data_IF_094153923331
#
_entry.id   IF_094153923331
#
_cell.length_a   1.000
_cell.length_b   1.000
_cell.length_c   1.000
_cell.angle_alpha   90.00
_cell.angle_beta   90.00
_cell.angle_gamma   90.00
#
_symmetry.space_group_name_H-M   'P 1'
#
loop_
_entity.id
_entity.type
_entity.pdbx_description
1 polymer ?
#
# COMPACT_ATOMS: atom_id res chain seq x y z
N UNK A 1 -23.71 -17.13 19.09
CA UNK A 1 -23.35 -16.73 18.03
C UNK A 1 -22.30 -15.66 18.10
N UNK A 2 -21.71 -17.09 17.18
CA UNK A 2 -20.47 -16.42 16.77
C UNK A 2 -20.01 -15.36 16.10
N UNK A 3 -20.14 -13.96 16.31
CA UNK A 3 -19.48 -12.95 15.48
C UNK A 3 -18.23 -13.47 14.66
N UNK A 4 -18.83 -13.82 13.08
CA UNK A 4 -18.15 -14.14 12.10
C UNK A 4 -17.13 -12.34 11.96
N UNK A 5 -15.62 -12.57 12.67
CA UNK A 5 -15.05 -11.56 12.63
C UNK A 5 -14.80 -11.29 10.65
N UNK A 6 -14.60 -9.85 10.60
CA UNK A 6 -15.05 -9.60 9.08
C UNK A 6 -13.56 -10.03 8.48
N UNK A 7 -13.72 -10.70 7.21
CA UNK A 7 -12.95 -11.62 6.26
C UNK A 7 -10.99 -10.68 6.83
N UNK A 8 -9.93 -11.06 6.72
CA UNK A 8 -8.98 -10.48 6.64
C UNK A 8 -8.06 -10.52 5.65
N UNK A 9 -8.00 -8.88 4.79
CA UNK A 9 -7.02 -9.27 3.78
C UNK A 9 -5.86 -9.21 4.05
N UNK A 10 -5.06 -8.92 5.15
CA UNK A 10 -3.71 -8.85 5.87
C UNK A 10 -3.25 -9.44 6.94
N UNK A 11 -2.80 -10.58 7.15
CA UNK A 11 -2.72 -10.54 8.87
C UNK A 11 -1.44 -10.74 9.30
N UNK A 12 -0.55 -9.93 9.96
CA UNK A 12 0.98 -10.01 10.87
C UNK A 12 0.85 -10.76 12.23
N UNK A 13 1.46 -11.19 12.44
CA UNK A 13 1.86 -11.82 13.93
C UNK A 13 3.09 -11.69 14.02
N UNK A 14 3.25 -11.45 15.17
CA UNK A 14 4.91 -11.02 15.57
C UNK A 14 6.16 -10.79 14.60
N UNK A 15 6.21 -10.15 13.89
CA UNK A 15 7.24 -9.72 12.65
C UNK A 15 8.17 -9.11 13.03
N UNK A 16 9.01 -9.70 13.18
CA UNK A 16 10.37 -9.59 13.48
C UNK A 16 11.34 -9.28 12.26
N UNK A 17 12.37 -8.07 12.25
CA UNK A 17 13.35 -8.45 11.16
C UNK A 17 14.67 -7.33 11.94
N UNK A 18 15.49 -7.57 11.67
CA UNK A 18 16.91 -7.39 12.36
C UNK A 18 17.73 -6.78 11.23
N UNK A 19 18.26 -5.88 10.97
CA UNK A 19 19.66 -5.72 9.94
C UNK A 19 20.90 -5.50 11.41
N UNK A 20 21.20 -4.28 11.35
CA UNK A 20 22.47 -3.99 12.66
C UNK A 20 21.54 -3.71 13.36
N UNK A 21 20.45 -3.30 13.38
CA UNK A 21 19.54 -2.72 14.61
C UNK A 21 18.31 -3.02 14.34
N UNK A 22 17.05 -3.43 15.22
CA UNK A 22 16.01 -3.88 14.79
C UNK A 22 15.38 -2.46 13.96
N UNK A 23 14.61 -3.34 12.96
CA UNK A 23 13.93 -2.84 11.98
C UNK A 23 12.31 -2.72 12.40
N UNK A 24 11.74 -4.19 12.80
CA UNK A 24 10.51 -4.67 12.53
C UNK A 24 10.69 -5.52 14.12
N UNK A 25 9.92 -4.71 15.05
CA UNK A 25 10.36 -5.87 16.39
C UNK A 25 8.85 -5.98 17.08
N UNK A 26 8.47 -7.65 16.30
CA UNK A 26 7.08 -8.23 17.03
C UNK A 26 6.17 -7.42 16.88
N UNK A 27 5.73 -6.83 15.15
CA UNK A 27 4.59 -5.88 14.27
C UNK A 27 3.67 -7.16 14.52
N UNK A 28 2.57 -7.05 14.98
CA UNK A 28 1.25 -7.44 14.71
C UNK A 28 0.30 -6.38 14.03
N UNK A 29 -0.19 -7.18 13.21
CA UNK A 29 -0.96 -5.76 12.21
C UNK A 29 -2.34 -6.60 11.50
N UNK A 30 -3.45 -6.05 11.77
CA UNK A 30 -4.82 -6.91 11.04
C UNK A 30 -5.28 -5.69 9.83
N UNK A 31 -5.35 -5.89 8.77
CA UNK A 31 -6.24 -5.64 7.68
C UNK A 31 -7.48 -5.57 7.18
N UNK A 32 -8.57 -4.99 7.51
CA UNK A 32 -10.30 -5.82 7.20
C UNK A 32 -10.21 -5.75 5.23
N UNK A 33 -11.21 -6.98 4.81
CA UNK A 33 -11.33 -6.72 3.47
C UNK A 33 -12.27 -5.54 3.36
N UNK A 34 -11.63 -4.68 2.05
CA UNK A 34 -12.76 -3.78 1.82
C UNK A 34 -12.64 -2.27 2.81
N UNK A 35 -11.08 -1.99 3.14
CA UNK A 35 -10.87 -0.86 3.50
C UNK A 35 -9.28 -0.28 2.68
N UNK A 36 -9.44 1.26 2.90
CA UNK A 36 -7.93 1.55 2.79
C UNK A 36 -7.67 1.77 4.05
N UNK A 37 -6.30 1.14 4.27
CA UNK A 37 -5.21 1.17 5.56
C UNK A 37 -4.23 2.05 5.43
N UNK A 38 -3.89 2.99 6.09
CA UNK A 38 -2.80 3.78 5.86
C UNK A 38 -1.74 3.18 7.66
N UNK A 39 -0.32 2.70 7.15
CA UNK A 39 0.40 3.29 8.22
C UNK A 39 1.08 3.93 8.43
N UNK A 40 1.14 4.84 9.30
CA UNK A 40 2.08 6.18 9.56
C UNK A 40 3.09 5.86 10.63
N UNK A 41 4.31 6.60 10.15
CA UNK A 41 5.24 6.47 11.12
C UNK A 41 6.08 7.38 10.53
N UNK A 42 7.19 7.84 12.17
CA UNK A 42 8.45 8.64 11.26
C UNK A 42 9.43 7.37 10.18
N UNK A 43 10.24 8.54 9.57
CA UNK A 43 11.44 7.63 8.89
C UNK A 43 11.94 6.99 9.57
N UNK A 44 12.50 5.73 9.10
CA UNK A 44 12.93 4.92 9.83
C UNK A 44 12.13 4.19 10.79
N UNK A 45 10.80 4.23 10.99
CA UNK A 45 9.46 3.37 11.84
C UNK A 45 9.76 2.42 11.70
N UNK A 46 10.22 1.67 10.63
CA UNK A 46 9.96 0.15 10.02
C UNK A 46 8.86 -0.52 8.88
N UNK A 47 8.39 1.21 8.69
CA UNK A 47 7.20 0.91 7.38
C UNK A 47 7.26 0.09 6.36
N UNK A 48 8.23 0.94 5.39
CA UNK A 48 8.71 -0.05 3.72
C UNK A 48 9.18 -1.44 4.54
N UNK A 49 10.36 -1.52 5.51
CA UNK A 49 10.73 -2.84 5.54
C UNK A 49 9.34 -4.14 6.31
N UNK A 50 8.48 -3.55 6.79
CA UNK A 50 7.03 -4.33 7.39
C UNK A 50 6.64 -5.00 5.62
N UNK A 51 6.32 -3.80 4.71
CA UNK A 51 5.80 -4.20 3.60
C UNK A 51 6.51 -4.82 2.47
N UNK A 52 7.79 -4.80 2.37
CA UNK A 52 8.60 -5.50 1.94
C UNK A 52 8.32 -6.84 2.19
N UNK A 53 8.59 -6.88 3.64
CA UNK A 53 7.89 -8.75 4.05
C UNK A 53 6.62 -9.16 3.49
N UNK A 54 5.72 -8.75 3.42
CA UNK A 54 4.46 -8.45 3.01
C UNK A 54 4.04 -9.00 1.63
N UNK A 55 4.94 -8.31 0.81
CA UNK A 55 5.28 -8.06 -0.59
C UNK A 55 6.38 -9.63 -0.82
N UNK A 56 7.19 -10.45 0.23
CA UNK A 56 7.57 -11.18 -0.07
C UNK A 56 8.68 -10.71 -1.03
N UNK A 57 9.49 -10.08 -1.09
CA UNK A 57 10.55 -9.00 -1.29
C UNK A 57 11.66 -8.84 -0.16
N UNK A 58 11.47 -9.35 0.84
CA UNK A 58 12.38 -9.27 2.12
C UNK A 58 11.87 -10.60 2.55
N UNK A 59 12.88 -11.80 3.45
CA UNK A 59 12.66 -12.44 4.35
C UNK A 59 12.76 -11.77 5.73
N UNK A 60 11.50 -12.39 6.35
CA UNK A 60 10.97 -12.31 7.96
C UNK A 60 12.55 -13.12 8.27
N UNK A 61 12.75 -12.29 9.90
CA UNK A 61 13.62 -13.55 10.88
C UNK A 61 12.42 -14.14 12.00
N UNK A 62 11.25 -13.53 11.92
CA UNK A 62 10.48 -13.91 12.38
C UNK A 62 8.90 -13.97 12.33
N UNK A 63 7.90 -14.61 12.90
CA UNK A 63 6.57 -14.12 12.95
C UNK A 63 5.93 -14.91 11.44
N UNK A 64 4.53 -14.48 11.16
CA UNK A 64 4.07 -14.25 10.20
C UNK A 64 3.32 -13.78 9.34
N UNK A 65 3.57 -13.76 8.23
CA UNK A 65 2.43 -12.98 7.65
C UNK A 65 1.54 -14.24 6.79
N UNK A 66 -0.15 -13.18 6.45
CA UNK A 66 -0.61 -14.14 5.43
C UNK A 66 -1.95 -13.02 4.40
N UNK A 67 -1.91 -13.01 3.52
CA UNK A 67 -2.89 -12.06 3.13
C UNK A 67 -3.97 -13.23 1.87
N UNK A 68 -4.84 -12.33 2.16
CA UNK A 68 -6.28 -13.29 2.74
C UNK A 68 -6.41 -14.74 2.63
N UNK A 69 -5.61 -15.07 4.12
CA UNK A 69 -5.82 -16.37 4.52
C UNK A 69 -3.91 -17.40 3.95
N UNK A 70 -3.65 -16.73 2.60
CA UNK A 70 -2.09 -18.11 2.11
C UNK A 70 -1.35 -16.78 2.85
N UNK A 71 -0.70 -17.88 3.43
CA UNK A 71 1.05 -17.32 3.79
C UNK A 71 2.04 -17.28 2.88
N UNK A 72 2.51 -15.80 3.14
CA UNK A 72 3.71 -15.47 2.33
C UNK A 72 4.80 -16.14 1.94
N UNK A 73 4.97 -16.89 3.07
CA UNK A 73 6.32 -18.08 2.76
C UNK A 73 6.00 -19.08 2.58
N UNK A 74 4.85 -19.83 2.79
CA UNK A 74 4.41 -21.03 2.24
C UNK A 74 4.24 -21.37 1.02
N UNK A 75 3.64 -20.26 0.25
CA UNK A 75 2.88 -20.47 -1.15
C UNK A 75 2.93 -18.71 -1.92
N UNK A 76 3.68 -18.51 -2.19
CA UNK A 76 4.68 -17.05 -2.88
C UNK A 76 3.61 -16.71 -3.96
N UNK A 77 3.90 -18.04 -4.10
CA UNK A 77 3.37 -17.25 -5.72
C UNK A 77 1.70 -17.22 -5.87
N UNK A 78 0.73 -18.19 -5.15
CA UNK A 78 -0.33 -17.63 -5.02
C UNK A 78 -0.60 -16.15 -4.50
N UNK A 79 0.02 -16.03 -3.18
CA UNK A 79 -0.13 -14.46 -2.40
C UNK A 79 0.38 -13.56 -3.50
N UNK A 80 1.24 -13.74 -4.21
CA UNK A 80 1.48 -12.42 -4.94
C UNK A 80 0.21 -12.62 -5.98
N UNK A 81 -0.17 -13.37 -6.83
CA UNK A 81 -1.52 -13.30 -7.53
C UNK A 81 -2.65 -12.91 -7.26
N UNK A 82 -2.87 -12.46 -5.59
CA UNK A 82 -3.85 -11.60 -5.38
C UNK A 82 -3.53 -10.20 -4.28
N UNK A 83 -2.12 -9.97 -4.89
CA UNK A 83 -1.66 -9.00 -4.26
C UNK A 83 -1.20 -7.88 -5.34
N UNK A 84 -0.66 -6.23 -5.28
CA UNK A 84 0.03 -5.66 -5.87
C UNK A 84 0.49 -5.21 -4.92
N UNK A 85 2.22 -4.77 -5.48
CA UNK A 85 3.14 -4.09 -4.76
C UNK A 85 3.70 -2.86 -5.85
N UNK A 86 3.77 -1.71 -4.96
CA UNK A 86 4.28 -0.21 -6.03
C UNK A 86 4.94 0.49 -4.59
N UNK A 87 6.40 0.44 -4.85
CA UNK A 87 7.31 0.86 -3.90
C UNK A 87 7.23 2.50 -4.20
N UNK A 88 7.75 3.29 -3.47
CA UNK A 88 7.59 4.85 -3.51
C UNK A 88 8.77 5.11 -4.49
N UNK A 89 9.73 4.62 -5.25
CA UNK A 89 10.03 4.96 -6.87
C UNK A 89 9.56 3.88 -6.93
N UNK A 90 8.85 3.93 -7.99
CA UNK A 90 8.57 2.78 -9.05
C UNK A 90 8.98 2.51 -10.22
N UNK A 91 9.81 1.43 -10.66
CA UNK A 91 10.83 1.39 -11.09
C UNK A 91 9.83 0.90 -13.07
N UNK A 92 9.41 1.14 -13.77
CA UNK A 92 9.07 1.39 -15.11
C UNK A 92 10.01 1.17 -16.09
N UNK A 93 10.18 0.16 -17.04
CA UNK A 93 10.90 0.23 -18.06
C UNK A 93 11.01 1.44 -19.60
N UNK A 94 12.00 2.62 -19.39
CA UNK A 94 11.76 3.76 -19.67
C UNK A 94 11.73 3.80 -21.15
N UNK A 95 12.02 2.51 -21.94
CA UNK A 95 12.37 2.50 -23.51
C UNK A 95 10.75 2.01 -24.08
N UNK A 96 10.03 1.49 -23.22
CA UNK A 96 8.72 1.04 -23.30
C UNK A 96 7.69 2.26 -23.48
N UNK A 97 6.63 2.22 -24.68
CA UNK A 97 5.18 3.11 -24.14
C UNK A 97 4.83 2.79 -23.38
N UNK A 98 3.51 3.39 -22.63
CA UNK A 98 3.06 2.71 -21.38
C UNK A 98 2.39 1.82 -21.99
N UNK A 99 1.97 1.68 -23.29
CA UNK A 99 0.65 0.56 -23.95
C UNK A 99 1.50 -0.60 -23.64
N UNK A 100 2.77 -0.93 -24.54
CA UNK A 100 3.96 -1.79 -24.15
C UNK A 100 4.69 -2.33 -23.11
N UNK A 101 4.43 -1.23 -22.28
CA UNK A 101 4.73 -1.59 -20.41
C UNK A 101 3.42 -2.42 -19.87
N UNK A 102 2.35 -2.34 -20.26
CA UNK A 102 1.27 -2.79 -19.36
C UNK A 102 1.10 -4.23 -20.41
N UNK A 103 1.16 -4.26 -21.67
CA UNK A 103 1.39 -5.38 -22.61
C UNK A 103 2.18 -6.79 -21.59
N UNK A 104 3.89 -5.96 -21.50
CA UNK A 104 4.69 -6.82 -20.70
C UNK A 104 4.36 -7.15 -19.64
N UNK A 105 4.00 -6.73 -18.48
CA UNK A 105 3.13 -6.46 -17.67
C UNK A 105 2.38 -7.98 -17.36
N UNK A 106 1.31 -7.94 -18.39
CA UNK A 106 0.53 -8.73 -18.50
C UNK A 106 0.69 -10.09 -19.22
N UNK A 107 1.61 -10.20 -19.85
CA UNK A 107 2.14 -11.65 -20.34
C UNK A 107 3.09 -11.99 -18.98
N UNK A 108 3.82 -11.41 -18.30
CA UNK A 108 4.38 -11.67 -16.85
C UNK A 108 3.47 -12.57 -16.20
N UNK A 109 2.40 -11.99 -16.09
CA UNK A 109 1.04 -12.96 -15.91
C UNK A 109 0.37 -14.08 -16.01
N UNK A 110 0.78 -14.25 -17.49
CA UNK A 110 0.12 -15.15 -17.96
C UNK A 110 -1.15 -14.99 -19.00
N UNK A 111 -1.44 -13.37 -19.04
CA UNK A 111 -2.66 -13.25 -19.56
C UNK A 111 -2.83 -12.81 -20.81
N UNK A 112 -3.36 -13.78 -21.99
CA UNK A 112 -3.30 -13.62 -23.18
C UNK A 112 -3.05 -12.29 -23.99
N UNK A 113 -2.75 -11.89 -25.06
CA UNK A 113 -2.76 -10.79 -26.06
C UNK A 113 -3.88 -9.84 -25.82
N UNK A 114 -5.57 -10.61 -26.00
CA UNK A 114 -6.56 -9.95 -26.34
C UNK A 114 -6.48 -8.90 -25.48
N UNK A 115 -6.77 -9.56 -23.86
CA UNK A 115 -7.49 -9.50 -22.95
C UNK A 115 -5.88 -8.05 -22.13
N UNK A 116 -5.04 -9.16 -22.05
CA UNK A 116 -3.75 -7.64 -22.39
C UNK A 116 -3.85 -6.57 -23.16
N UNK A 117 -4.42 -6.32 -24.29
CA UNK A 117 -4.69 -5.01 -24.83
C UNK A 117 -5.97 -4.33 -24.45
N UNK A 118 -6.88 -5.37 -24.01
CA UNK A 118 -8.08 -4.31 -23.34
C UNK A 118 -8.19 -3.72 -21.73
N UNK A 119 -7.34 -4.86 -21.01
CA UNK A 119 -7.45 -4.00 -20.01
C UNK A 119 -5.96 -2.90 -19.77
N UNK A 120 -4.94 -2.79 -20.65
CA UNK A 120 -3.95 -1.81 -20.59
C UNK A 120 -5.14 -0.49 -21.35
N UNK A 121 -6.03 -0.83 -22.32
CA UNK A 121 -6.38 0.44 -22.96
C UNK A 121 -7.46 1.16 -21.39
N UNK A 122 -7.90 0.35 -20.95
CA UNK A 122 -9.29 0.31 -19.53
C UNK A 122 -8.34 1.46 -18.84
N UNK A 123 -7.00 0.75 -18.30
CA UNK A 123 -6.26 1.46 -17.26
C UNK A 123 -5.83 2.61 -17.88
N UNK A 124 -5.27 2.82 -18.96
CA UNK A 124 -5.03 3.86 -18.80
C UNK A 124 -5.57 4.98 -19.32
N UNK A 125 -6.71 4.51 -19.87
CA UNK A 125 -8.07 5.70 -19.94
C UNK A 125 -8.26 5.85 -18.56
N UNK A 126 -8.42 5.16 -17.62
CA UNK A 126 -9.06 5.56 -16.16
C UNK A 126 -7.79 5.89 -15.22
N UNK A 127 -6.76 5.70 -15.57
CA UNK A 127 -5.43 6.91 -15.22
C UNK A 127 -5.21 8.13 -15.79
N UNK A 128 -6.14 8.43 -16.98
CA UNK A 128 -5.80 9.96 -17.55
C UNK A 128 -4.85 9.70 -18.28
N UNK A 129 -4.22 8.42 -19.13
CA UNK A 129 -2.76 8.77 -19.72
C UNK A 129 -3.16 8.30 -20.95
N UNK A 130 -4.40 8.65 -21.54
CA UNK A 130 -5.25 7.52 -22.59
C UNK A 130 -4.32 8.16 -23.98
N UNK A 131 -4.12 9.55 -24.20
CA UNK A 131 -3.22 10.38 -25.19
C UNK A 131 -2.00 10.07 -25.22
N UNK A 132 -1.45 9.48 -23.84
CA UNK A 132 -0.26 9.54 -23.43
C UNK A 132 -0.07 7.75 -24.02
N UNK A 133 -0.43 6.58 -24.04
CA UNK A 133 -0.06 5.40 -24.08
C UNK A 133 1.03 5.10 -25.07
N UNK A 134 0.68 5.98 -26.26
CA UNK A 134 2.08 5.24 -27.09
C UNK A 134 3.21 6.24 -27.21
N UNK A 135 3.47 6.62 -25.89
CA UNK A 135 4.45 7.78 -25.52
C UNK A 135 5.74 6.90 -24.75
N UNK A 136 6.82 7.32 -25.20
CA UNK A 136 7.84 6.01 -24.34
C UNK A 136 7.83 6.82 -22.50
N UNK A 137 7.92 6.05 -21.60
CA UNK A 137 7.52 6.10 -20.17
C UNK A 137 8.88 6.97 -20.06
N UNK A 138 10.07 7.51 -20.45
CA UNK A 138 11.10 8.23 -20.31
C UNK A 138 10.80 9.43 -20.49
N UNK A 139 9.57 9.89 -21.22
CA UNK A 139 9.26 11.35 -21.19
C UNK A 139 8.60 11.49 -20.40
N UNK A 140 7.88 10.67 -19.52
CA UNK A 140 6.83 10.61 -18.53
C UNK A 140 7.55 11.75 -17.24
N UNK A 141 6.42 12.38 -16.83
CA UNK A 141 6.89 13.29 -15.52
C UNK A 141 6.60 11.65 -13.88
N UNK A 142 7.01 12.39 -13.16
CA UNK A 142 6.98 11.64 -11.89
C UNK A 142 5.30 11.24 -11.57
N UNK A 143 4.30 12.09 -11.56
CA UNK A 143 2.93 11.78 -11.69
C UNK A 143 2.59 10.60 -12.87
N UNK A 144 3.24 10.87 -14.16
CA UNK A 144 2.50 9.70 -15.25
C UNK A 144 2.95 8.20 -14.56
N UNK A 145 4.13 8.52 -14.45
CA UNK A 145 5.40 7.53 -14.59
C UNK A 145 4.78 6.51 -13.30
N UNK A 146 4.84 7.40 -12.28
CA UNK A 146 3.41 6.51 -10.82
C UNK A 146 1.92 6.23 -10.92
N UNK A 147 1.52 6.70 -12.35
CA UNK A 147 0.48 6.45 -13.22
C UNK A 147 0.39 4.93 -13.37
N UNK A 148 1.55 5.20 -14.40
CA UNK A 148 1.67 4.20 -15.36
C UNK A 148 1.88 2.72 -14.39
N UNK A 149 2.99 2.93 -13.25
CA UNK A 149 3.54 1.95 -12.45
C UNK A 149 1.64 1.38 -11.52
N UNK A 150 1.05 2.20 -10.95
CA UNK A 150 -0.34 1.69 -10.58
C UNK A 150 -0.88 0.68 -11.73
N UNK A 151 -1.27 1.40 -13.14
CA UNK A 151 -1.52 0.47 -14.62
C UNK A 151 -0.98 -1.11 -13.95
N UNK A 152 0.29 -0.91 -14.01
CA UNK A 152 0.94 -2.81 -14.30
C UNK A 152 0.64 -3.38 -13.04
N UNK A 153 0.35 -2.79 -12.27
CA UNK A 153 0.65 -3.19 -11.09
C UNK A 153 -1.10 -3.82 -11.11
N UNK A 154 -2.15 -3.22 -11.40
CA UNK A 154 -3.33 -3.24 -11.55
C UNK A 154 -3.83 -4.42 -12.63
N UNK A 155 -3.19 -4.92 -13.27
CA UNK A 155 -3.38 -5.57 -14.68
C UNK A 155 -3.55 -6.67 -14.44
N UNK A 156 -3.48 -7.33 -12.96
CA UNK A 156 -3.87 -8.82 -13.31
C UNK A 156 -5.10 -8.81 -11.98
N UNK A 157 -5.22 -7.90 -11.99
CA UNK A 157 -6.54 -7.22 -11.19
C UNK A 157 -6.19 -7.93 -9.81
N UNK A 158 -5.73 -7.96 -8.74
CA UNK A 158 -4.73 -7.84 -7.52
C UNK A 158 -6.45 -7.51 -6.49
N UNK A 159 -6.65 -8.31 -5.78
CA UNK A 159 -7.61 -7.98 -4.40
C UNK A 159 -6.94 -6.73 -3.18
N UNK A 160 -5.57 -7.16 -3.12
CA UNK A 160 -4.58 -6.24 -2.31
C UNK A 160 -3.62 -5.66 -2.77
N UNK A 161 -3.63 -4.44 -2.50
CA UNK A 161 -2.61 -3.34 -2.93
C UNK A 161 -1.79 -2.80 -2.31
N UNK A 162 -0.62 -2.92 -2.28
CA UNK A 162 0.34 -2.15 -0.97
C UNK A 162 0.84 -1.01 -1.87
N UNK A 163 1.18 0.00 -1.39
CA UNK A 163 1.56 1.17 -1.82
C UNK A 163 2.57 1.56 -0.91
N UNK A 164 4.10 2.23 -1.22
CA UNK A 164 4.32 2.54 -0.38
C UNK A 164 4.75 3.98 -0.79
N UNK A 165 4.80 4.94 0.00
CA UNK A 165 4.39 6.68 -0.08
C UNK A 165 3.45 7.03 -1.48
N UNK A 166 2.53 6.46 -1.95
CA UNK A 166 2.11 6.35 -3.25
C UNK A 166 1.87 8.11 -4.17
N UNK A 167 1.64 9.24 -3.27
CA UNK A 167 1.52 10.05 -3.16
C UNK A 167 2.86 11.19 -3.27
N UNK A 168 3.60 11.17 -3.06
CA UNK A 168 5.21 11.77 -2.88
C UNK A 168 5.49 12.49 -3.71
N UNK A 169 5.67 13.42 -3.74
CA UNK A 169 5.79 14.50 -4.76
C UNK A 169 5.43 14.42 -5.89
N UNK A 170 3.98 13.98 -6.16
CA UNK A 170 2.91 14.13 -7.06
C UNK A 170 2.67 15.78 -6.85
N UNK A 171 1.71 16.25 -8.39
CA UNK A 171 1.26 17.65 -8.32
C UNK A 171 0.02 16.83 -8.12
N UNK A 172 -1.17 18.07 -7.81
CA UNK A 172 -2.12 17.72 -7.22
C UNK A 172 -3.01 17.09 -8.20
N UNK A 173 -3.25 17.45 -9.44
CA UNK A 173 -3.93 16.83 -10.27
C UNK A 173 -3.75 15.44 -10.17
N UNK A 174 -2.80 14.93 -10.42
CA UNK A 174 -2.27 13.44 -10.51
C UNK A 174 -2.11 12.62 -9.39
N UNK A 175 -2.38 13.41 -8.03
CA UNK A 175 -2.44 13.32 -6.65
C UNK A 175 -4.20 12.69 -6.23
N UNK A 176 -4.93 13.68 -6.89
CA UNK A 176 -6.28 13.64 -6.78
C UNK A 176 -7.03 12.42 -7.93
N UNK A 177 -6.12 12.24 -8.78
CA UNK A 177 -6.26 10.84 -9.67
C UNK A 177 -6.13 9.81 -9.09
N UNK A 178 -5.00 9.18 -8.17
CA UNK A 178 -4.15 8.07 -8.13
C UNK A 178 -5.48 7.78 -6.50
N UNK A 179 -5.88 9.00 -5.91
CA UNK A 179 -6.68 9.01 -4.74
C UNK A 179 -8.15 8.61 -5.14
N UNK A 180 -8.55 9.19 -6.10
CA UNK A 180 -9.89 8.21 -6.89
C UNK A 180 -9.70 6.88 -7.26
N UNK A 181 -8.77 6.56 -8.17
CA UNK A 181 -8.22 5.12 -8.20
C UNK A 181 -8.70 4.16 -6.99
N UNK A 182 -7.63 4.64 -6.41
CA UNK A 182 -7.61 3.74 -5.18
C UNK A 182 -9.21 3.84 -4.28
N UNK A 183 -9.78 4.89 -4.09
CA UNK A 183 -11.28 4.07 -3.72
C UNK A 183 -12.01 3.63 -4.26
N UNK A 184 -12.04 3.57 -5.78
CA UNK A 184 -13.00 3.45 -6.81
C UNK A 184 -12.54 1.67 -6.36
N UNK A 185 -11.32 1.00 -6.05
CA UNK A 185 -10.74 0.09 -5.94
C UNK A 185 -11.52 -0.76 -5.20
N UNK A 186 -11.33 0.20 -3.84
CA UNK A 186 -12.13 -0.21 -2.53
C UNK A 186 -13.58 -0.57 -2.45
N UNK A 187 -14.15 0.46 -3.12
CA UNK A 187 -15.94 0.72 -3.06
C UNK A 187 -16.26 -0.80 -4.13
N UNK A 188 -15.03 -1.04 -5.06
CA UNK A 188 -15.61 -2.52 -5.84
C UNK A 188 -15.05 -4.16 -5.29
N UNK A 189 -14.36 -3.81 -3.56
CA UNK A 189 -14.45 -4.71 -2.66
C UNK A 189 -12.66 -5.06 -2.76
N UNK A 190 -11.91 -4.32 -3.35
CA UNK A 190 -10.69 -4.20 -3.41
C UNK A 190 -10.33 -3.87 -1.42
N UNK A 191 -8.80 -4.16 -1.27
CA UNK A 191 -7.97 -4.02 -0.41
C UNK A 191 -7.18 -2.37 -0.59
N UNK A 192 -6.89 -1.55 -0.03
CA UNK A 192 -5.27 -0.78 0.01
C UNK A 192 -4.42 -0.40 1.08
N UNK A 193 -3.50 -0.81 1.31
CA UNK A 193 -2.96 -0.66 2.61
C UNK A 193 -1.82 0.47 1.51
N UNK A 194 -0.98 1.28 2.55
CA UNK A 194 -0.34 2.33 2.24
C UNK A 194 0.12 2.86 3.15
N UNK A 195 1.70 3.14 3.30
CA UNK A 195 2.23 3.78 4.05
C UNK A 195 2.70 5.27 3.65
N UNK A 196 2.36 6.44 4.51
CA UNK A 196 2.92 7.78 4.35
C UNK A 196 3.07 8.10 5.61
N UNK A 197 3.75 9.56 5.13
CA UNK A 197 4.75 10.24 6.58
C UNK A 197 3.29 11.68 6.48
N UNK A 198 2.56 11.99 5.33
CA UNK A 198 1.70 13.26 5.29
C UNK A 198 0.08 12.89 6.00
N UNK A 199 0.14 13.30 6.77
CA UNK A 199 -0.90 12.83 8.03
C UNK A 199 -2.08 13.52 7.00
N UNK A 200 -1.92 14.22 6.56
CA UNK A 200 -3.40 14.88 5.81
C UNK A 200 -3.95 14.00 4.60
N UNK A 201 -3.09 13.18 4.22
CA UNK A 201 -3.03 12.21 3.31
C UNK A 201 -3.80 11.03 3.81
N UNK A 202 -3.27 10.56 5.16
CA UNK A 202 -4.15 9.78 5.93
C UNK A 202 -4.97 9.86 6.16
N UNK A 203 -5.57 11.01 7.01
CA UNK A 203 -6.68 11.80 7.29
C UNK A 203 -8.05 11.90 6.24
N UNK A 204 -7.70 12.01 4.64
CA UNK A 204 -8.34 12.20 3.98
C UNK A 204 -9.10 11.40 3.46
N UNK A 205 -7.80 9.87 3.26
CA UNK A 205 -8.05 8.69 2.46
C UNK A 205 -8.32 7.70 3.56
N UNK A 206 -8.03 7.31 4.59
CA UNK A 206 -7.63 5.95 5.27
C UNK A 206 -9.25 5.64 6.16
N UNK A 207 -9.80 4.56 5.99
CA UNK A 207 -10.25 4.15 6.57
C UNK A 207 -9.88 3.62 8.26
N UNK A 208 -8.54 3.47 7.97
CA UNK A 208 -8.36 2.76 9.48
C UNK A 208 -6.82 3.20 9.17
N UNK A 209 -6.23 3.38 10.68
CA UNK A 209 -4.89 3.75 10.46
C UNK A 209 -4.07 2.99 11.59
N UNK A 210 -2.56 3.03 11.12
CA UNK A 210 -1.63 2.37 12.07
C UNK A 210 -0.68 3.13 12.40
N UNK A 211 -0.49 3.34 13.58
CA UNK A 211 0.99 4.10 14.16
C UNK A 211 1.86 3.37 14.54
N UNK A 212 3.16 3.18 13.71
CA UNK A 212 4.44 2.33 13.72
C UNK A 212 5.19 3.37 14.56
N UNK A 213 5.98 2.78 15.56
CA UNK A 213 7.39 4.01 15.75
C UNK A 213 8.23 2.55 16.49
N UNK A 214 9.70 2.54 16.35
CA UNK A 214 10.71 1.49 16.46
C UNK A 214 10.23 0.23 16.09
N UNK A 215 9.79 0.23 15.04
CA UNK A 215 9.17 -1.53 14.60
C UNK A 215 8.17 -1.91 15.22
N UNK A 216 7.29 -1.38 15.42
CA UNK A 216 6.31 -1.42 16.89
C UNK A 216 4.98 -0.67 16.06
N UNK A 217 3.80 -1.69 16.21
CA UNK A 217 2.20 -0.65 15.92
C UNK A 217 2.24 -0.08 17.65
N UNK A 218 2.25 0.88 17.63
CA UNK A 218 1.82 1.91 19.12
C UNK A 218 0.33 2.30 19.14
N UNK A 219 -0.42 2.68 17.88
CA UNK A 219 -1.73 2.34 17.97
C UNK A 219 -2.47 2.07 16.44
N UNK A 220 -3.71 2.00 16.71
CA UNK A 220 -4.27 1.24 15.57
C UNK A 220 -6.08 1.37 15.76
N UNK A 221 -6.53 2.63 14.76
CA UNK A 221 -7.72 2.61 14.95
C UNK A 221 -8.25 3.62 13.65
N UNK A 222 -10.01 3.83 13.65
CA UNK A 222 -10.23 4.93 12.77
C UNK A 222 -9.50 6.33 13.48
N UNK A 223 -9.96 7.65 12.77
CA UNK A 223 -9.21 8.84 13.23
C UNK A 223 -9.77 9.06 14.52
N UNK A 224 -11.02 8.84 14.86
CA UNK A 224 -12.13 9.07 16.13
C UNK A 224 -11.66 8.59 16.86
N UNK A 225 -11.17 7.18 17.16
CA UNK A 225 -10.54 6.25 17.72
C UNK A 225 -9.54 6.33 18.40
N UNK A 226 -8.18 6.82 17.36
CA UNK A 226 -7.28 7.44 17.68
C UNK A 226 -7.12 8.74 18.26
N UNK A 227 -7.95 9.81 18.16
CA UNK A 227 -8.28 11.28 18.44
C UNK A 227 -8.66 11.26 20.29
N UNK A 228 -9.24 9.85 20.57
CA UNK A 228 -9.94 9.76 21.96
C UNK A 228 -8.51 8.70 22.78
N UNK A 229 -8.08 8.00 22.15
CA UNK A 229 -6.74 7.18 22.69
C UNK A 229 -5.80 8.45 22.77
N UNK A 230 -5.42 9.45 22.05
CA UNK A 230 -4.36 10.55 22.47
C UNK A 230 -5.51 11.54 23.74
N UNK A 231 -6.85 11.39 24.27
CA UNK A 231 -6.99 12.23 25.04
C UNK A 231 -7.75 13.46 24.84
N UNK A 232 -7.48 13.73 23.36
CA UNK A 232 -8.51 14.85 22.61
C UNK A 232 -9.13 14.79 21.63
N UNK A 233 -10.36 14.73 21.43
CA UNK A 233 -11.16 14.13 20.59
C UNK A 233 -11.29 15.31 19.30
N UNK A 234 -10.87 16.89 19.54
CA UNK A 234 -10.88 17.89 18.92
C UNK A 234 -9.49 18.03 17.91
N UNK A 235 -8.35 17.41 18.63
CA UNK A 235 -7.26 17.45 17.97
C UNK A 235 -6.89 17.07 16.60
N UNK A 236 -6.07 17.34 15.89
CA UNK A 236 -5.33 17.45 14.76
C UNK A 236 -5.22 15.23 14.81
N UNK A 237 -5.05 15.25 13.24
CA UNK A 237 -4.17 14.02 13.49
C UNK A 237 -2.71 14.25 13.54
N UNK A 238 -1.99 15.15 12.98
CA UNK A 238 -0.65 16.03 13.62
C UNK A 238 -0.78 15.83 15.58
N UNK A 239 -1.60 16.93 15.71
CA UNK A 239 -1.15 16.09 17.45
C UNK A 239 -1.13 15.03 18.06
N UNK A 240 -2.62 14.60 17.73
CA UNK A 240 -2.66 13.01 17.84
C UNK A 240 -1.56 12.07 17.63
N UNK A 241 -0.63 12.20 16.61
CA UNK A 241 0.49 11.35 16.01
C UNK A 241 1.74 11.66 17.38
N UNK A 242 1.79 12.57 16.90
CA UNK A 242 2.64 13.82 18.15
C UNK A 242 2.52 12.90 19.48
N UNK A 243 1.78 13.08 20.11
CA UNK A 243 1.56 12.45 21.52
C UNK A 243 1.50 11.30 21.41
N UNK A 244 0.90 10.35 20.81
CA UNK A 244 1.20 8.71 20.35
C UNK A 244 3.08 8.34 20.25
N UNK A 245 3.97 8.89 19.74
CA UNK A 245 4.77 8.46 19.49
C UNK A 245 5.62 9.22 20.31
N UNK A 246 5.86 10.59 21.59
CA UNK A 246 5.74 10.86 22.40
C UNK A 246 5.78 9.83 23.92
N UNK A 247 4.89 9.63 24.01
CA UNK A 247 4.20 8.46 24.80
C UNK A 247 5.43 7.07 24.75
N UNK A 248 5.19 6.86 23.76
CA UNK A 248 6.02 5.03 23.54
C UNK A 248 7.61 5.48 23.67
N UNK A 249 8.62 7.22 23.34
CA UNK A 249 9.56 7.56 23.25
C UNK A 249 10.06 7.22 25.21
N UNK A 250 9.07 7.71 25.70
CA UNK A 250 9.33 7.39 27.03
C UNK A 250 8.59 6.53 28.05
N UNK A 251 8.21 5.12 27.39
CA UNK A 251 8.19 4.04 27.75
C UNK A 251 8.99 2.97 27.11
N UNK A 252 10.28 3.34 26.44
CA UNK A 252 11.27 2.57 26.21
C UNK A 252 12.28 2.92 26.32
#
# INVERSE_FOLDING_TARGET
>A
MSRLQPPCALEIRGLRKRFDRPAVDGLDLTVKVGEIYALLGPNGAGKTTALRMVAGLLPSDAGSISVLGIDVRRDPVAAKKVMAWISDEPMIYDRLTAFEYLEFVAGLWGIDARTAEKSARDLLGWLGLRDHAHERCERFSKGMRQKVALAGALVHDPRVIILDEPLTGLDAASSRQVKRVLRERVDAGGTVIMTTHILEVAERMADRIGVIAAGRLIAEGTLEELRRHAGNSASTLEETFLTLVADEAVSA
#
